data_IF_347392890241
#
_entry.id   IF_347392890241
#
_cell.length_a   1.000
_cell.length_b   1.000
_cell.length_c   1.000
_cell.angle_alpha   90.00
_cell.angle_beta   90.00
_cell.angle_gamma   90.00
#
_symmetry.space_group_name_H-M   'P 1'
#
loop_
_entity.id
_entity.type
_entity.pdbx_description
1 polymer ?
#
# COMPACT_ATOMS: atom_id res chain seq x y z
N UNK A 1 -1.45 -26.56 -7.43
CA UNK A 1 -1.36 -25.01 -8.60
C UNK A 1 -2.34 -24.02 -8.20
N UNK A 2 -3.31 -24.59 -8.50
CA UNK A 2 -4.76 -23.37 -8.14
C UNK A 2 -4.98 -23.18 -6.75
N UNK A 3 -4.59 -24.49 -5.93
CA UNK A 3 -4.79 -23.97 -4.60
C UNK A 3 -3.67 -23.03 -3.70
N UNK A 4 -3.06 -22.68 -4.10
CA UNK A 4 -1.65 -22.25 -3.86
C UNK A 4 -1.74 -20.86 -4.45
N UNK A 5 -2.33 -21.02 -5.49
CA UNK A 5 -2.35 -19.76 -6.18
C UNK A 5 -3.50 -18.32 -5.38
N UNK A 6 -4.89 -19.20 -4.98
CA UNK A 6 -6.04 -18.81 -4.03
C UNK A 6 -5.41 -18.38 -2.80
N UNK A 7 -4.63 -19.38 -2.33
CA UNK A 7 -4.00 -19.17 -0.66
C UNK A 7 -3.37 -17.79 -0.85
N UNK A 8 -2.42 -17.69 -1.64
CA UNK A 8 -1.76 -16.26 -1.63
C UNK A 8 -2.93 -15.03 -2.18
N UNK A 9 -3.43 -15.09 -3.26
CA UNK A 9 -4.61 -14.41 -3.38
C UNK A 9 -5.29 -14.05 -1.71
N UNK A 10 -5.80 -14.82 -1.35
CA UNK A 10 -6.35 -14.43 -0.12
C UNK A 10 -5.57 -13.74 1.12
N UNK A 11 -4.55 -14.38 1.46
CA UNK A 11 -3.47 -13.87 2.22
C UNK A 11 -2.98 -12.59 2.21
N UNK A 12 -3.21 -11.93 0.56
CA UNK A 12 -2.58 -10.96 0.19
C UNK A 12 -3.85 -10.08 0.24
N UNK A 13 -4.89 -10.24 -0.11
CA UNK A 13 -6.09 -8.88 -0.15
C UNK A 13 -6.36 -9.15 1.45
N UNK A 14 -6.36 -10.08 2.33
CA UNK A 14 -6.57 -9.91 4.01
C UNK A 14 -5.72 -9.21 4.36
N UNK A 15 -4.45 -9.36 4.22
CA UNK A 15 -3.65 -8.45 4.43
C UNK A 15 -3.68 -6.62 4.69
N UNK A 16 -3.76 -6.94 3.13
CA UNK A 16 -3.62 -5.22 2.51
C UNK A 16 -4.89 -4.75 2.84
N UNK A 17 -6.32 -5.14 3.15
CA UNK A 17 -7.19 -4.52 3.54
C UNK A 17 -7.89 -4.97 5.09
N UNK A 18 -6.96 -5.48 5.66
CA UNK A 18 -7.50 -5.74 7.32
C UNK A 18 -7.54 -4.38 8.56
N UNK A 19 -7.44 -3.15 7.79
CA UNK A 19 -7.21 -2.37 8.58
C UNK A 19 -7.35 -1.06 7.57
N UNK A 20 -8.39 0.07 8.65
CA UNK A 20 -8.47 1.21 7.99
C UNK A 20 -7.07 1.85 7.58
N UNK A 21 -6.57 1.26 8.67
CA UNK A 21 -4.94 2.42 8.21
C UNK A 21 -4.55 1.92 7.15
N UNK A 22 -4.20 0.84 6.81
CA UNK A 22 -3.51 0.41 5.30
C UNK A 22 -4.52 0.67 4.12
N UNK A 23 -5.91 1.09 4.11
CA UNK A 23 -6.70 1.28 3.21
C UNK A 23 -6.12 2.81 2.76
N UNK A 24 -6.34 3.79 4.05
CA UNK A 24 -6.26 4.89 3.74
C UNK A 24 -4.44 5.19 3.42
N UNK A 25 -3.58 4.71 4.13
CA UNK A 25 -2.37 4.47 3.14
C UNK A 25 -2.52 3.94 1.67
N UNK A 26 -2.88 2.98 1.11
CA UNK A 26 -3.36 2.42 0.16
C UNK A 26 -4.07 3.57 -1.08
N UNK A 27 -5.12 3.96 -0.77
CA UNK A 27 -5.67 5.43 -1.34
C UNK A 27 -4.43 6.24 -1.59
N UNK A 28 -3.77 7.19 -0.44
CA UNK A 28 -3.04 8.49 -0.77
C UNK A 28 -2.11 7.88 -1.46
N UNK A 29 -1.45 6.37 -1.53
CA UNK A 29 -0.27 5.90 -2.25
C UNK A 29 -0.62 6.21 -3.97
N UNK A 30 -1.93 5.64 -4.12
CA UNK A 30 -2.94 5.05 -5.39
C UNK A 30 -2.99 6.62 -6.04
N UNK A 31 -3.44 7.70 -4.91
CA UNK A 31 -4.06 8.56 -5.67
C UNK A 31 -2.70 9.32 -6.71
N UNK A 32 -1.60 9.00 -5.65
CA UNK A 32 -0.46 10.00 -6.43
C UNK A 32 0.91 8.62 -7.03
N UNK A 33 0.24 7.48 -7.94
CA UNK A 33 1.13 6.38 -8.26
C UNK A 33 2.50 6.73 -8.15
N UNK A 34 3.08 8.15 -9.24
CA UNK A 34 4.24 8.33 -9.57
C UNK A 34 4.74 9.06 -8.38
N UNK A 35 4.39 9.38 -7.27
CA UNK A 35 4.86 9.70 -6.02
C UNK A 35 5.40 9.11 -4.98
N UNK A 36 6.89 9.10 -4.80
CA UNK A 36 6.88 8.06 -3.36
C UNK A 36 7.23 9.35 -2.19
N UNK A 37 6.42 8.76 -1.10
CA UNK A 37 6.27 9.33 0.08
C UNK A 37 7.01 9.35 1.65
N UNK A 38 7.13 10.08 2.42
CA UNK A 38 8.16 9.52 3.72
C UNK A 38 7.43 9.29 4.47
N UNK A 39 7.38 8.70 5.28
CA UNK A 39 6.73 8.38 6.79
C UNK A 39 6.11 10.03 7.14
N UNK A 40 6.99 10.57 7.53
CA UNK A 40 6.21 12.05 8.10
C UNK A 40 5.26 12.69 6.70
N UNK A 41 5.53 12.57 6.01
CA UNK A 41 4.58 12.92 4.88
C UNK A 41 3.44 12.09 4.67
N UNK A 42 2.99 10.61 5.17
CA UNK A 42 2.14 10.01 5.24
C UNK A 42 1.19 10.59 6.40
N UNK A 43 2.05 10.44 7.14
CA UNK A 43 1.34 11.06 8.63
C UNK A 43 0.60 12.35 8.96
N UNK A 44 1.34 13.31 7.92
CA UNK A 44 0.43 14.67 7.76
C UNK A 44 -0.74 14.33 6.92
N UNK A 45 -0.96 13.32 6.00
CA UNK A 45 -1.54 13.39 5.12
C UNK A 45 -2.65 12.43 5.62
N UNK A 46 -3.13 11.92 6.74
CA UNK A 46 -3.57 10.83 6.92
C UNK A 46 -3.38 11.08 8.63
N UNK A 47 -5.28 10.70 9.00
CA UNK A 47 -5.23 10.28 10.54
C UNK A 47 -4.58 9.77 11.25
N UNK A 48 -3.75 8.59 11.04
CA UNK A 48 -2.63 7.60 11.41
C UNK A 48 -1.49 7.85 12.52
N UNK A 49 -1.44 7.49 13.32
CA UNK A 49 -0.07 7.65 14.02
C UNK A 49 1.18 6.79 13.60
N UNK A 50 2.17 8.06 14.30
CA UNK A 50 3.45 7.23 13.57
C UNK A 50 4.10 5.34 13.89
N UNK A 51 3.28 5.03 14.98
CA UNK A 51 3.43 3.56 15.63
C UNK A 51 2.89 2.81 14.29
N UNK A 52 1.24 3.09 14.28
CA UNK A 52 0.55 1.88 12.85
C UNK A 52 1.08 2.50 11.91
N UNK A 53 1.66 3.41 11.41
CA UNK A 53 1.91 4.13 9.78
C UNK A 53 3.47 3.05 9.61
N UNK A 54 4.15 2.99 10.69
CA UNK A 54 4.86 2.10 10.58
C UNK A 54 4.80 0.66 10.54
N UNK A 55 4.35 -0.22 10.88
CA UNK A 55 3.74 -1.32 11.31
C UNK A 55 2.68 -1.45 9.61
N UNK A 56 1.64 -0.64 9.62
CA UNK A 56 1.18 -0.50 8.33
C UNK A 56 2.07 -0.93 7.05
N UNK A 57 3.01 0.09 6.99
CA UNK A 57 4.18 0.38 5.64
C UNK A 57 4.66 -1.21 5.63
N UNK A 58 5.12 -1.52 7.01
CA UNK A 58 5.65 -2.65 7.19
C UNK A 58 5.06 -3.89 6.24
N UNK A 59 3.52 -4.38 7.08
CA UNK A 59 2.96 -5.60 6.68
C UNK A 59 2.70 -5.21 4.69
N UNK A 60 2.71 -3.71 4.37
CA UNK A 60 1.98 -3.78 3.00
C UNK A 60 3.65 -3.94 1.94
N UNK A 61 4.64 -3.62 2.54
CA UNK A 61 5.75 -4.17 1.93
C UNK A 61 6.00 -5.24 1.98
N UNK A 62 5.85 -6.23 2.63
CA UNK A 62 6.49 -7.36 2.83
C UNK A 62 4.90 -8.80 1.72
N UNK A 63 3.76 -7.90 1.49
CA UNK A 63 3.37 -8.58 0.37
C UNK A 63 3.67 -8.14 -0.61
N UNK A 64 4.12 -7.07 -0.80
CA UNK A 64 4.63 -6.64 -2.23
C UNK A 64 4.05 -5.55 -2.93
N UNK A 65 2.98 -4.92 -2.21
CA UNK A 65 1.97 -3.76 -2.68
C UNK A 65 2.90 -2.54 -2.38
N UNK A 66 3.75 -2.15 -2.08
CA UNK A 66 4.76 -1.16 -1.98
C UNK A 66 5.85 -1.37 -2.05
N UNK A 67 6.73 -0.06 -2.90
CA UNK A 67 8.07 -0.02 -3.28
C UNK A 67 8.66 0.78 -2.05
N UNK A 68 9.85 0.65 -1.89
CA UNK A 68 10.95 1.16 -0.86
C UNK A 68 11.82 1.99 -1.68
N UNK A 69 11.95 3.33 -1.28
CA UNK A 69 13.28 3.85 -2.20
C UNK A 69 14.11 4.09 -0.79
N UNK A 70 15.64 4.30 -0.83
CA UNK A 70 16.00 4.84 0.45
C UNK A 70 17.29 5.38 -0.21
N UNK A 71 17.71 6.49 0.43
CA UNK A 71 18.82 8.20 0.09
C UNK A 71 19.52 8.00 1.11
N UNK A 72 20.38 7.50 1.43
CA UNK A 72 21.30 7.93 2.77
C UNK A 72 19.97 7.29 4.27
N UNK A 73 19.64 8.66 4.92
CA UNK A 73 18.62 8.18 6.08
C UNK A 73 17.39 8.61 5.37
N UNK A 74 16.83 8.86 4.53
CA UNK A 74 15.76 8.98 4.12
C UNK A 74 15.19 7.92 3.30
N UNK A 75 14.30 7.34 3.86
CA UNK A 75 13.13 6.11 3.53
C UNK A 75 11.99 7.00 2.44
N UNK A 76 11.52 6.61 1.11
CA UNK A 76 10.13 6.90 1.10
C UNK A 76 9.66 5.41 0.54
N UNK A 77 8.68 5.51 -0.02
CA UNK A 77 7.33 4.69 0.41
C UNK A 77 6.42 5.28 -1.27
N UNK A 78 6.13 4.36 -2.13
CA UNK A 78 5.16 4.12 -3.22
C UNK A 78 4.39 2.70 -3.59
N UNK A 79 3.44 3.13 -4.04
CA UNK A 79 2.60 2.11 -4.67
C UNK A 79 3.23 1.12 -5.41
N UNK A 80 3.50 -0.12 -5.52
CA UNK A 80 4.20 -0.78 -6.38
C UNK A 80 2.85 -1.27 -7.94
N UNK A 81 3.21 -0.72 -8.64
CA UNK A 81 2.55 -0.21 -10.19
C UNK A 81 2.78 -1.78 -10.76
N UNK A 82 3.96 -2.59 -10.32
CA UNK A 82 3.96 -3.74 -11.30
C UNK A 82 3.28 -4.92 -10.87
N UNK A 83 2.86 -4.82 -9.39
CA UNK A 83 2.27 -6.03 -8.52
C UNK A 83 0.69 -6.31 -9.48
N UNK A 84 0.22 -7.62 -9.92
CA UNK A 84 -1.14 -7.63 -10.38
C UNK A 84 -2.05 -7.55 -9.69
N UNK A 85 -2.40 -7.19 -8.51
CA UNK A 85 -3.12 -7.10 -7.98
C UNK A 85 -3.36 -5.86 -7.12
N UNK A 86 -2.69 -4.84 -6.94
CA UNK A 86 -2.54 -3.43 -6.72
C UNK A 86 -2.69 -3.13 -8.34
N UNK A 87 -2.73 -3.01 -9.45
CA UNK A 87 -3.11 -2.61 -10.68
C UNK A 87 -4.51 -2.89 -11.17
N UNK A 88 -5.01 -4.33 -10.59
CA UNK A 88 -6.41 -4.40 -10.94
C UNK A 88 -7.23 -4.08 -9.36
N UNK A 89 -6.90 -3.37 -8.48
CA UNK A 89 -7.43 -2.81 -7.59
C UNK A 89 -7.34 -1.24 -7.51
N UNK A 90 -6.06 -0.79 -8.23
CA UNK A 90 -6.44 0.66 -8.34
C UNK A 90 -7.24 0.95 -9.43
N UNK A 91 -7.36 0.55 -10.88
CA UNK A 91 -8.51 0.07 -11.28
C UNK A 91 -9.92 0.46 -10.90
N UNK A 92 -10.18 -0.80 -10.02
CA UNK A 92 -11.61 -0.57 -9.45
C UNK A 92 -11.50 0.51 -8.81
N UNK A 93 -10.41 0.97 -7.97
CA UNK A 93 -11.19 2.42 -7.13
C UNK A 93 -11.17 3.31 -7.73
N UNK A 94 -10.33 3.39 -9.21
CA UNK A 94 -10.67 4.80 -9.73
C UNK A 94 -11.93 5.24 -10.47
N UNK A 95 -12.37 3.26 -11.28
CA UNK A 95 -13.89 3.23 -11.27
C UNK A 95 -14.75 3.72 -10.49
N UNK A 96 -14.92 3.55 -9.47
CA UNK A 96 -15.63 3.54 -8.61
C UNK A 96 -15.46 5.23 -7.82
N UNK A 97 -14.49 5.89 -8.32
CA UNK A 97 -14.28 7.46 -7.42
C UNK A 97 -14.13 7.63 -6.03
N UNK A 98 -13.32 6.80 -5.37
CA UNK A 98 -12.29 6.36 -4.87
C UNK A 98 -11.48 6.97 -4.39
N UNK A 99 -10.73 6.96 -5.71
CA UNK A 99 -9.42 7.80 -5.39
C UNK A 99 -9.60 9.49 -5.98
#
# INVERSE_FOLDING_TARGET
MTEEIEKRVVDEIETALSSIGKLKILRLLMKSPDHAFTRYEIGKKTPINPRDIKNNLQALLEIGWLTELKYGHLQKYSINLDHNLVQRLLTFFRDIDYL
#
